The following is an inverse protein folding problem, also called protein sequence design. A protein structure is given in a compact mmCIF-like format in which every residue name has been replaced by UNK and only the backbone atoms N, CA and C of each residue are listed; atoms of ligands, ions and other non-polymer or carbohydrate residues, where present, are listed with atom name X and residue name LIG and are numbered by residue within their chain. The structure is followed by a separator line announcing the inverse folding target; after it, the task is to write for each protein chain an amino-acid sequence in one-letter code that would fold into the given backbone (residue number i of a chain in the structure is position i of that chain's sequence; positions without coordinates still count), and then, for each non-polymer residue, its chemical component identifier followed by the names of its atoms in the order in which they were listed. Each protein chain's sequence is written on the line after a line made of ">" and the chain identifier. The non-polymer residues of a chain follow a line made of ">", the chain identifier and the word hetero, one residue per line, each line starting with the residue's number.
data_IF_589214408469
#
_entry.id   IF_589214408469
#
_cell.length_a   1.000
_cell.length_b   1.000
_cell.length_c   1.000
_cell.angle_alpha   90.00
_cell.angle_beta   90.00
_cell.angle_gamma   90.00
#
_symmetry.space_group_name_H-M   'P 1'
#
loop_
_entity.id
_entity.type
_entity.pdbx_description
1 polymer ?
#
# COMPACT_ATOMS: atom_id res chain seq x y z
N UNK A 1 19.50 10.86 21.29
CA UNK A 1 19.19 9.93 22.14
C UNK A 1 19.01 9.28 20.99
N UNK A 2 19.60 7.84 21.29
CA UNK A 2 18.90 6.72 20.45
C UNK A 2 17.86 5.90 20.99
N UNK A 3 16.75 5.74 20.36
CA UNK A 3 15.54 4.68 20.93
C UNK A 3 15.36 3.70 19.68
N UNK A 4 16.48 2.98 19.19
CA UNK A 4 16.07 1.28 18.38
C UNK A 4 16.50 0.76 19.49
N UNK A 5 15.52 -0.16 20.04
CA UNK A 5 15.46 -1.64 20.81
C UNK A 5 14.40 -2.39 20.49
N UNK A 6 13.69 -3.27 19.84
CA UNK A 6 13.37 -4.23 20.03
C UNK A 6 12.00 -4.96 19.75
N UNK A 7 11.52 -4.80 18.32
CA UNK A 7 10.98 -5.71 18.20
C UNK A 7 11.24 -7.39 17.87
N UNK A 8 11.26 -7.95 18.62
CA UNK A 8 12.44 -9.34 19.02
C UNK A 8 11.13 -10.03 18.09
N UNK A 9 11.66 -10.88 16.83
CA UNK A 9 11.38 -12.46 16.76
C UNK A 9 11.13 -13.00 17.24
N UNK A 10 10.10 -13.47 17.91
CA UNK A 10 9.84 -14.98 18.84
C UNK A 10 8.86 -15.94 18.27
N UNK A 11 9.36 -16.60 17.30
CA UNK A 11 8.63 -18.06 17.24
C UNK A 11 8.02 -18.61 18.21
N UNK A 12 6.56 -18.91 17.95
CA UNK A 12 5.43 -19.44 18.64
C UNK A 12 4.91 -20.65 17.57
N UNK A 13 5.74 -21.47 17.79
CA UNK A 13 5.12 -22.80 16.95
C UNK A 13 4.01 -23.43 18.27
N UNK A 14 2.57 -23.40 17.99
CA UNK A 14 1.83 -24.59 18.85
C UNK A 14 0.65 -24.87 17.79
N UNK A 15 1.69 -26.22 17.24
CA UNK A 15 0.17 -26.79 16.51
C UNK A 15 -0.22 -27.90 17.22
N UNK A 16 -1.54 -27.74 17.59
CA UNK A 16 -2.61 -28.95 17.36
C UNK A 16 -4.55 -28.97 17.02
N UNK A 17 -4.71 -29.12 16.08
CA UNK A 17 -5.96 -29.50 15.78
C UNK A 17 -6.90 -29.79 16.93
N UNK A 18 -8.28 -28.85 16.11
CA UNK A 18 -9.63 -29.43 16.18
C UNK A 18 -10.19 -29.44 14.98
N UNK A 19 -10.27 -30.60 14.73
CA UNK A 19 -10.79 -31.27 13.40
C UNK A 19 -12.40 -30.67 13.34
N UNK A 20 -12.83 -29.65 12.42
CA UNK A 20 -13.67 -30.02 12.09
C UNK A 20 -14.36 -30.91 10.85
N UNK A 21 -14.48 -32.02 11.15
CA UNK A 21 -15.01 -33.46 10.52
C UNK A 21 -16.29 -32.53 9.76
N UNK A 22 -16.56 -31.78 8.53
CA UNK A 22 -17.41 -31.55 8.07
C UNK A 22 -17.69 -32.74 7.01
N UNK A 23 -18.36 -33.93 6.90
CA UNK A 23 -18.92 -34.72 5.62
C UNK A 23 -19.47 -33.50 4.97
N UNK A 24 -19.16 -34.27 3.48
CA UNK A 24 -19.42 -33.68 2.17
C UNK A 24 -21.35 -33.25 2.34
N UNK A 25 -21.90 -31.91 1.79
CA UNK A 25 -22.84 -31.94 1.12
C UNK A 25 -22.40 -30.89 0.25
N UNK A 26 -22.75 -31.78 -1.23
CA UNK A 26 -21.92 -30.87 -2.21
C UNK A 26 -22.74 -29.80 -2.90
N UNK A 27 -22.73 -29.12 -2.10
CA UNK A 27 -23.24 -27.54 -2.52
C UNK A 27 -22.08 -26.84 -3.24
N UNK A 28 -22.39 -25.88 -4.34
CA UNK A 28 -21.14 -25.42 -4.82
C UNK A 28 -20.61 -24.56 -3.72
N UNK A 29 -19.24 -24.93 -3.54
CA UNK A 29 -18.39 -23.86 -2.84
C UNK A 29 -18.86 -22.22 -2.96
N UNK A 30 -19.10 -21.38 -2.19
CA UNK A 30 -19.19 -20.10 -2.18
C UNK A 30 -17.78 -19.69 -2.96
N UNK A 31 -18.03 -19.14 -4.50
CA UNK A 31 -16.66 -18.18 -4.80
C UNK A 31 -16.18 -17.95 -3.87
N UNK A 32 -14.38 -18.01 -4.41
CA UNK A 32 -13.86 -17.30 -3.18
C UNK A 32 -14.21 -15.83 -3.14
N UNK A 33 -14.34 -15.39 -1.94
CA UNK A 33 -14.96 -13.27 -1.78
C UNK A 33 -13.77 -12.75 -2.69
N UNK A 34 -14.53 -12.22 -3.87
CA UNK A 34 -13.50 -11.62 -4.34
C UNK A 34 -12.26 -10.22 -3.49
N UNK A 35 -11.01 -11.07 -3.79
CA UNK A 35 -10.10 -10.07 -2.86
C UNK A 35 -10.18 -8.76 -3.09
N UNK A 36 -10.19 -8.12 -1.76
CA UNK A 36 -10.19 -6.27 -2.00
C UNK A 36 -9.35 -6.19 -3.05
N UNK A 37 -9.90 -5.49 -4.08
CA UNK A 37 -9.25 -4.79 -5.39
C UNK A 37 -8.36 -3.93 -4.95
N UNK A 38 -6.95 -3.98 -4.72
CA UNK A 38 -5.73 -3.44 -4.25
C UNK A 38 -5.80 -2.05 -4.40
N UNK A 39 -6.42 -1.44 -5.45
CA UNK A 39 -6.62 -0.44 -6.22
C UNK A 39 -8.28 0.19 -4.77
N UNK A 40 -9.29 -0.06 -4.87
CA UNK A 40 -9.90 -0.09 -3.51
C UNK A 40 -9.08 0.47 -2.44
N UNK A 41 -8.47 -0.82 -2.11
CA UNK A 41 -8.40 -0.67 -0.36
C UNK A 41 -6.93 0.70 -0.54
N UNK A 42 -6.37 1.30 -1.23
CA UNK A 42 -5.47 2.10 -1.70
C UNK A 42 -6.33 3.81 -1.85
N UNK A 43 -7.11 3.84 -2.55
CA UNK A 43 -8.26 4.76 -2.61
C UNK A 43 -9.00 5.06 -0.85
N UNK A 44 -9.29 4.01 -0.54
CA UNK A 44 -9.64 3.92 0.96
C UNK A 44 -8.42 4.49 1.52
N UNK A 45 -7.35 4.08 1.63
CA UNK A 45 -6.01 4.72 2.15
C UNK A 45 -6.39 5.96 2.76
N UNK A 46 -5.83 6.65 0.82
CA UNK A 46 -6.22 8.23 1.11
C UNK A 46 -7.16 8.77 1.59
N UNK A 47 -7.91 8.64 1.44
CA UNK A 47 -9.61 8.94 1.57
C UNK A 47 -9.74 9.24 3.37
N UNK A 48 -9.40 8.01 3.75
CA UNK A 48 -9.15 8.25 5.47
C UNK A 48 -8.09 8.99 5.69
N UNK A 49 -6.83 9.05 5.66
CA UNK A 49 -5.73 10.26 5.61
C UNK A 49 -6.26 11.67 5.43
N UNK A 50 -7.19 11.50 4.39
CA UNK A 50 -7.79 12.92 4.23
C UNK A 50 -8.64 13.55 5.22
N UNK A 51 -9.62 12.25 5.60
CA UNK A 51 -10.32 12.72 6.61
C UNK A 51 -9.78 12.83 8.09
N UNK A 52 -8.43 12.62 8.03
CA UNK A 52 -7.93 12.51 9.33
C UNK A 52 -6.83 13.56 9.38
N UNK A 53 -6.26 14.15 8.12
CA UNK A 53 -5.59 15.05 8.64
C UNK A 53 -6.30 16.56 8.37
N UNK A 54 -5.65 17.22 9.55
CA UNK A 54 -6.28 19.00 10.09
C UNK A 54 -6.09 20.00 8.69
N UNK A 55 -6.61 20.88 8.75
CA UNK A 55 -6.96 22.04 7.50
C UNK A 55 -5.44 22.64 7.70
N UNK A 56 -4.37 22.24 8.25
CA UNK A 56 -3.52 23.20 7.92
C UNK A 56 -2.46 22.38 6.80
N UNK A 57 -2.78 21.10 6.21
CA UNK A 57 -1.82 20.67 5.47
C UNK A 57 -2.39 20.84 3.61
N UNK A 58 -1.86 20.57 2.88
CA UNK A 58 -2.37 20.27 1.68
C UNK A 58 -3.34 19.84 0.79
N UNK A 59 -3.62 19.01 -0.19
CA UNK A 59 -5.18 18.65 -0.59
C UNK A 59 -4.90 17.53 -1.37
N UNK A 60 -5.66 16.10 -0.48
CA UNK A 60 -5.58 15.08 -1.34
C UNK A 60 -6.34 14.64 -2.91
N UNK A 61 -7.14 16.02 -3.18
CA UNK A 61 -8.20 15.91 -4.29
C UNK A 61 -7.20 15.30 -5.51
N UNK A 62 -5.67 15.92 -5.98
CA UNK A 62 -4.85 15.37 -6.80
C UNK A 62 -4.67 14.14 -7.23
N UNK A 63 -4.54 13.68 -5.56
CA UNK A 63 -4.20 12.27 -5.26
C UNK A 63 -4.83 11.18 -6.18
N UNK A 64 -6.29 11.09 -5.32
CA UNK A 64 -7.56 11.20 -5.65
C UNK A 64 -7.55 10.51 -7.21
N UNK A 65 -7.51 11.35 -7.79
CA UNK A 65 -7.77 12.16 -9.36
C UNK A 65 -6.93 11.04 -10.09
N UNK A 66 -5.79 11.06 -9.61
CA UNK A 66 -4.70 10.21 -10.32
C UNK A 66 -5.28 8.44 -9.75
N UNK A 67 -5.63 8.42 -8.77
CA UNK A 67 -6.02 6.88 -8.38
C UNK A 67 -7.37 6.56 -9.54
N UNK A 68 -7.93 7.37 -9.71
CA UNK A 68 -9.31 7.28 -10.99
C UNK A 68 -8.87 6.83 -12.29
N UNK A 69 -7.61 7.76 -12.64
CA UNK A 69 -6.67 7.37 -13.84
C UNK A 69 -6.30 6.25 -13.70
N UNK A 70 -5.70 5.86 -12.67
CA UNK A 70 -5.29 4.04 -12.83
C UNK A 70 -6.27 3.00 -12.50
N UNK A 71 -7.50 3.27 -12.21
CA UNK A 71 -8.53 2.66 -12.75
C UNK A 71 -8.73 2.58 -14.13
N UNK A 72 -9.15 3.65 -14.32
CA UNK A 72 -9.50 3.46 -15.89
C UNK A 72 -8.68 2.73 -16.79
N UNK A 73 -7.08 2.44 -16.57
CA UNK A 73 -6.11 1.86 -17.48
C UNK A 73 -6.41 0.34 -16.57
N UNK A 74 -6.44 -0.13 -16.26
CA UNK A 74 -7.42 -1.54 -15.05
C UNK A 74 -8.25 -1.97 -15.77
N UNK A 75 -9.43 -1.47 -16.27
CA UNK A 75 -10.84 -1.43 -16.64
C UNK A 75 -10.17 -1.65 -18.20
N UNK A 76 -9.31 -1.08 -18.66
CA UNK A 76 -8.93 -1.23 -20.64
C UNK A 76 -8.07 -2.11 -20.70
N UNK A 77 -7.68 -2.68 -19.35
CA UNK A 77 -6.55 -4.07 -19.50
C UNK A 77 -5.30 -3.48 -20.18
N UNK A 78 -4.65 -1.79 -19.63
CA UNK A 78 -3.58 -1.60 -20.31
C UNK A 78 -2.40 -1.82 -19.07
N UNK A 79 -2.30 -2.99 -18.82
CA UNK A 79 -0.90 -2.90 -18.24
C UNK A 79 0.45 -2.49 -18.01
N UNK A 80 0.62 -1.84 -19.38
CA UNK A 80 2.23 -0.92 -18.60
C UNK A 80 1.78 0.18 -18.36
N UNK A 81 0.61 0.99 -19.06
CA UNK A 81 0.09 2.64 -18.49
C UNK A 81 -0.10 2.18 -17.24
N UNK A 82 -1.00 1.11 -16.58
CA UNK A 82 -0.90 0.63 -14.96
C UNK A 82 -0.06 0.98 -13.90
N UNK A 83 1.20 0.26 -14.57
CA UNK A 83 2.85 0.60 -14.41
C UNK A 83 3.16 2.12 -14.24
N UNK A 84 3.18 2.85 -15.28
CA UNK A 84 3.49 3.78 -15.28
C UNK A 84 2.97 4.78 -14.11
N UNK A 85 1.63 4.82 -14.47
CA UNK A 85 1.12 5.44 -13.48
C UNK A 85 0.47 5.00 -11.86
N UNK A 86 1.14 3.85 -11.79
CA UNK A 86 1.48 3.67 -10.05
C UNK A 86 2.25 4.53 -9.30
N UNK A 87 3.77 4.46 -10.73
CA UNK A 87 5.37 4.94 -9.68
C UNK A 87 4.98 6.37 -10.36
N UNK A 88 3.99 6.94 -11.14
CA UNK A 88 3.61 8.43 -10.98
C UNK A 88 3.21 8.80 -9.59
N UNK A 89 2.40 7.89 -9.05
CA UNK A 89 1.64 8.25 -7.47
C UNK A 89 2.60 8.32 -6.57
N UNK A 90 3.47 7.01 -6.87
CA UNK A 90 4.77 7.08 -5.75
C UNK A 90 5.51 8.19 -6.11
N UNK A 91 6.04 8.53 -7.02
CA UNK A 91 6.73 10.46 -7.35
C UNK A 91 5.78 11.11 -6.45
N UNK A 92 4.74 11.26 -6.47
CA UNK A 92 3.91 12.66 -5.56
C UNK A 92 3.86 12.07 -4.33
N UNK A 93 3.84 10.95 -4.64
CA UNK A 93 3.81 11.04 -2.96
C UNK A 93 5.42 11.19 -1.93
N UNK A 94 6.52 10.51 -2.37
CA UNK A 94 7.89 10.90 -2.54
C UNK A 94 8.23 12.65 -2.27
N UNK A 95 7.35 12.97 -3.46
CA UNK A 95 7.75 14.95 -3.55
C UNK A 95 6.81 15.23 -2.69
N UNK A 96 6.15 14.94 -1.80
CA UNK A 96 4.92 15.36 -1.02
C UNK A 96 4.32 16.51 -2.07
N UNK A 97 3.80 16.53 -3.36
CA UNK A 97 3.10 17.17 -3.88
C UNK A 97 1.75 17.37 -3.02
N UNK A 98 0.87 18.72 -3.85
CA UNK A 98 0.50 19.58 -3.27
C UNK A 98 0.33 19.87 -2.09
N UNK A 99 1.46 19.68 -1.01
CA UNK A 99 1.18 19.86 0.47
C UNK A 99 1.16 19.00 1.29
N UNK A 100 0.70 17.62 1.39
CA UNK A 100 0.70 16.67 2.03
C UNK A 100 1.70 16.51 3.54
N UNK A 101 1.29 16.53 4.55
CA UNK A 101 1.79 16.20 5.45
C UNK A 101 3.05 14.83 5.38
N UNK A 102 4.38 15.40 5.24
CA UNK A 102 5.40 14.46 5.29
C UNK A 102 5.23 13.14 6.26
N UNK A 103 4.55 12.73 7.09
CA UNK A 103 4.47 11.77 8.00
C UNK A 103 3.36 11.43 6.86
N UNK A 104 2.51 11.39 6.52
CA UNK A 104 1.42 10.81 5.76
C UNK A 104 2.15 10.25 4.70
N UNK A 105 2.26 11.12 3.62
CA UNK A 105 2.90 10.78 2.31
C UNK A 105 4.21 9.46 2.25
N UNK A 106 4.75 9.15 3.58
CA UNK A 106 5.80 8.50 3.69
C UNK A 106 4.36 7.03 4.40
N UNK A 107 3.85 7.05 4.83
CA UNK A 107 2.52 6.28 5.64
C UNK A 107 1.64 5.50 4.06
N UNK A 108 1.62 6.13 3.35
CA UNK A 108 0.96 5.82 1.89
C UNK A 108 1.88 5.59 1.20
N UNK A 109 2.39 5.27 0.99
CA UNK A 109 3.87 5.56 0.29
C UNK A 109 3.85 3.87 0.57
N UNK A 110 4.64 3.20 1.89
CA UNK A 110 4.75 2.34 2.46
C UNK A 110 3.51 1.41 2.27
N UNK A 111 2.65 1.83 2.41
CA UNK A 111 0.54 0.90 1.88
C UNK A 111 0.93 0.76 1.16
N UNK A 112 1.63 1.36 -0.81
CA UNK A 112 1.45 0.78 -1.90
C UNK A 112 2.38 -0.41 -1.75
N UNK A 113 3.23 -0.83 -1.44
CA UNK A 113 3.90 -1.89 -1.07
C UNK A 113 3.44 -3.10 -0.76
N UNK A 114 2.56 -2.79 0.37
CA UNK A 114 1.78 -4.10 1.09
C UNK A 114 1.06 -3.95 -0.11
N UNK A 115 -0.03 -3.49 -0.66
CA UNK A 115 -1.42 -3.55 -1.42
C UNK A 115 -1.30 -3.87 -2.93
N UNK A 116 -0.14 -3.14 -3.42
CA UNK A 116 -0.15 -2.98 -4.93
C UNK A 116 0.79 -4.50 -5.48
N UNK A 117 0.21 -5.29 -6.47
CA UNK A 117 0.76 -5.92 -7.00
C UNK A 117 2.42 -5.75 -7.81
N UNK A 118 3.42 -6.08 -7.25
CA UNK A 118 4.51 -6.07 -7.50
C UNK A 118 5.00 -5.46 -9.24
N UNK A 119 3.92 -6.55 -10.27
CA UNK A 119 3.85 -6.05 -11.41
C UNK A 119 3.29 -5.02 -11.88
N UNK A 120 2.96 -4.11 -11.16
CA UNK A 120 2.37 -2.39 -11.43
C UNK A 120 3.06 -1.01 -10.64
N UNK A 121 4.52 -1.91 -9.97
CA UNK A 121 5.23 -0.57 -9.69
C UNK A 121 7.01 -1.29 -9.25
N UNK A 122 7.65 -0.15 -9.42
CA UNK A 122 8.91 -0.64 -9.06
C UNK A 122 9.03 -0.88 -7.96
N UNK A 123 9.38 -1.86 -7.11
CA UNK A 123 9.82 -2.59 -5.64
C UNK A 123 11.09 -2.36 -5.15
N UNK A 124 12.19 -1.81 -5.98
CA UNK A 124 13.07 -1.77 -5.57
C UNK A 124 13.07 -0.06 -4.58
N UNK A 125 12.14 1.00 -4.92
CA UNK A 125 12.17 1.88 -4.32
C UNK A 125 11.57 2.17 -3.08
N UNK A 126 10.64 1.09 -2.33
CA UNK A 126 10.44 0.75 -1.15
C UNK A 126 12.03 0.17 -0.15
N UNK A 127 12.57 -0.58 -0.89
CA UNK A 127 14.29 -0.91 -0.65
C UNK A 127 15.25 0.16 -0.25
N UNK A 128 15.10 1.00 -1.28
CA UNK A 128 15.92 1.89 -1.11
C UNK A 128 15.47 2.88 -0.08
N UNK A 129 14.24 3.03 0.08
CA UNK A 129 13.77 4.38 1.45
C UNK A 129 14.09 3.60 2.90
N UNK A 130 13.80 2.02 2.86
CA UNK A 130 13.68 1.32 4.19
C UNK A 130 15.62 1.21 4.40
N UNK A 131 16.60 1.16 3.23
CA UNK A 131 18.00 1.23 3.52
C UNK A 131 18.53 2.98 4.08
N UNK A 132 17.70 3.60 3.24
CA UNK A 132 17.91 5.60 3.84
C UNK A 132 17.66 5.63 5.13
N UNK A 133 16.02 5.20 5.69
CA UNK A 133 15.92 5.00 6.99
C UNK A 133 16.62 4.01 8.28
N UNK A 134 16.87 3.44 7.76
CA UNK A 134 17.84 2.40 8.79
C UNK A 134 19.25 2.79 8.94
N UNK A 135 20.26 3.64 7.79
CA UNK A 135 21.04 3.58 7.60
C UNK A 135 21.49 5.08 7.99
N UNK A 136 20.98 5.78 7.40
CA UNK A 136 21.34 7.71 7.28
C UNK A 136 21.49 7.72 6.09
N UNK A 137 20.71 7.89 4.62
CA UNK A 137 21.08 8.10 3.15
C UNK A 137 22.52 9.48 3.59
N UNK A 138 23.50 8.13 3.15
CA UNK A 138 25.25 8.93 2.73
C UNK A 138 24.51 9.88 1.42
N UNK A 139 24.02 11.24 2.09
CA UNK A 139 24.13 12.66 1.21
C UNK A 139 25.65 13.23 0.54
N UNK A 140 25.78 12.88 -0.12
CA UNK A 140 26.56 13.50 -1.57
C UNK A 140 26.39 14.89 -1.34
#
# INVERSE_FOLDING_TARGET
>A
MWVIKDIRWTAGALLVLTGAMVMALGGPLPAPLPEPDWLDAMMEAVLAEQANEGPFWGTFAPYVAHLTTVRAHIINGEGDAVYQAMNRFMDMLEARDYGVSPEVADRLFDYCYLVTPAKYHDVSRHIDKFIEDQYGGSGG
#
